data_IF_802086372194
#
_entry.id   IF_802086372194
#
_cell.length_a   1.000
_cell.length_b   1.000
_cell.length_c   1.000
_cell.angle_alpha   90.00
_cell.angle_beta   90.00
_cell.angle_gamma   90.00
#
_symmetry.space_group_name_H-M   'P 1'
#
loop_
_entity.id
_entity.type
_entity.pdbx_description
1 polymer ?
#
# COMPACT_ATOMS: atom_id res chain seq x y z
N UNK A 1 -5.59 6.34 -9.37
CA UNK A 1 -4.64 7.12 -9.29
C UNK A 1 -3.46 8.38 -9.89
N UNK A 2 -3.38 7.87 -11.27
CA UNK A 2 -2.98 9.30 -11.90
C UNK A 2 -3.20 10.31 -11.73
N UNK A 3 -4.70 11.01 -11.86
CA UNK A 3 -5.28 11.64 -11.73
C UNK A 3 -5.44 12.54 -10.27
N UNK A 4 -5.27 11.86 -9.66
CA UNK A 4 -5.68 12.31 -8.35
C UNK A 4 -3.85 13.03 -7.39
N UNK A 5 -3.04 12.66 -7.89
CA UNK A 5 -1.60 13.03 -7.32
C UNK A 5 -0.75 13.87 -8.57
N UNK A 6 -1.70 15.06 -9.33
CA UNK A 6 -1.19 16.04 -10.10
C UNK A 6 -1.18 17.59 -9.78
N UNK A 7 -0.19 18.43 -9.83
CA UNK A 7 -0.31 19.83 -9.57
C UNK A 7 -1.43 20.67 -10.76
N UNK A 8 -2.39 21.01 -9.94
CA UNK A 8 -3.31 21.93 -11.14
C UNK A 8 -2.59 23.74 -11.30
N UNK A 9 -2.89 23.89 -11.98
CA UNK A 9 -2.75 25.30 -12.13
C UNK A 9 -3.79 25.64 -11.18
N UNK A 10 -5.29 25.44 -10.87
CA UNK A 10 -5.98 26.05 -10.19
C UNK A 10 -5.77 25.77 -8.82
N UNK A 11 -4.91 24.72 -8.07
CA UNK A 11 -4.15 24.69 -6.84
C UNK A 11 -3.24 25.85 -6.30
N UNK A 12 -2.43 26.67 -7.76
CA UNK A 12 -1.44 27.40 -7.71
C UNK A 12 -1.85 28.70 -7.56
N UNK A 13 -3.23 28.73 -7.94
CA UNK A 13 -3.74 30.20 -8.61
C UNK A 13 -5.53 29.89 -8.14
N UNK A 14 -5.55 29.86 -6.47
CA UNK A 14 -6.84 29.71 -6.45
C UNK A 14 -7.93 30.82 -6.38
N UNK A 15 -7.24 32.15 -6.97
CA UNK A 15 -7.92 33.32 -7.06
C UNK A 15 -8.39 33.32 -9.00
N UNK A 16 -7.87 32.46 -9.60
CA UNK A 16 -8.27 33.01 -10.66
C UNK A 16 -9.38 32.15 -11.47
N UNK A 17 -10.86 32.73 -11.91
CA UNK A 17 -11.62 32.23 -12.24
C UNK A 17 -11.79 31.43 -13.50
N UNK A 18 -10.66 32.53 -14.44
CA UNK A 18 -10.28 31.29 -15.95
C UNK A 18 -9.87 30.03 -15.55
N UNK A 19 -8.82 29.68 -15.24
CA UNK A 19 -7.84 28.76 -14.96
C UNK A 19 -9.00 27.69 -14.11
N UNK A 20 -9.57 28.49 -13.20
CA UNK A 20 -10.68 26.96 -12.62
C UNK A 20 -11.97 26.79 -13.36
N UNK A 21 -12.22 28.02 -14.30
CA UNK A 21 -13.62 27.33 -15.43
C UNK A 21 -12.99 26.76 -16.39
N UNK A 22 -11.38 26.52 -16.38
CA UNK A 22 -10.82 25.82 -18.37
C UNK A 22 -10.33 24.27 -17.68
N UNK A 23 -9.32 24.43 -16.20
CA UNK A 23 -8.84 23.52 -16.29
C UNK A 23 -9.40 22.54 -15.38
N UNK A 24 -10.78 22.78 -13.94
CA UNK A 24 -11.45 22.29 -13.41
C UNK A 24 -12.23 21.14 -14.13
N UNK A 25 -12.95 22.30 -15.16
CA UNK A 25 -13.82 21.26 -15.76
C UNK A 25 -13.31 20.52 -16.65
N UNK A 26 -12.43 20.58 -16.98
CA UNK A 26 -11.59 19.32 -17.84
C UNK A 26 -11.17 18.08 -17.27
N UNK A 27 -10.71 18.51 -15.80
CA UNK A 27 -10.29 17.34 -14.90
C UNK A 27 -11.53 16.62 -13.96
N UNK A 28 -12.33 17.38 -13.78
CA UNK A 28 -13.80 16.84 -13.71
C UNK A 28 -14.89 16.32 -14.25
N UNK A 29 -14.85 16.71 -15.80
CA UNK A 29 -15.44 15.62 -16.52
C UNK A 29 -14.60 14.70 -16.65
N UNK A 30 -13.40 13.84 -16.85
CA UNK A 30 -12.47 13.09 -16.87
C UNK A 30 -13.05 12.13 -15.44
N UNK A 31 -12.56 13.00 -14.30
CA UNK A 31 -13.11 12.21 -13.00
C UNK A 31 -14.26 11.62 -12.93
N UNK A 32 -15.63 12.68 -13.64
CA UNK A 32 -16.93 12.18 -13.33
C UNK A 32 -17.01 10.72 -14.71
N UNK A 33 -16.15 10.94 -15.72
CA UNK A 33 -15.89 9.85 -16.62
C UNK A 33 -15.90 8.44 -15.60
N UNK A 34 -14.53 8.76 -15.25
CA UNK A 34 -13.91 7.73 -14.22
C UNK A 34 -15.09 6.88 -13.62
N UNK A 35 -15.62 7.88 -12.88
CA UNK A 35 -16.18 7.66 -11.48
C UNK A 35 -17.65 6.81 -12.06
N UNK A 36 -17.84 7.39 -13.12
CA UNK A 36 -18.98 6.95 -13.51
C UNK A 36 -19.21 5.15 -13.96
N UNK A 37 -18.14 4.98 -14.79
CA UNK A 37 -17.67 3.86 -15.22
C UNK A 37 -17.21 2.52 -14.14
N UNK A 38 -16.67 3.07 -13.09
CA UNK A 38 -16.63 2.50 -11.83
C UNK A 38 -17.88 2.43 -11.13
N UNK A 39 -18.82 3.31 -11.72
CA UNK A 39 -20.13 2.75 -10.95
C UNK A 39 -20.95 1.64 -11.64
N UNK A 40 -21.24 1.64 -12.58
CA UNK A 40 -21.29 0.82 -13.36
C UNK A 40 -21.09 -0.51 -12.87
N UNK A 41 -19.72 -0.64 -12.72
CA UNK A 41 -19.17 -2.09 -12.78
C UNK A 41 -19.52 -2.46 -11.86
N UNK A 42 -19.44 -1.57 -10.43
CA UNK A 42 -19.80 -2.01 -9.06
C UNK A 42 -21.23 -2.27 -8.94
N UNK A 43 -22.36 -2.11 -9.94
CA UNK A 43 -23.48 -2.16 -9.77
C UNK A 43 -23.85 -2.99 -10.75
N UNK A 44 -23.35 -3.63 -11.67
CA UNK A 44 -23.70 -4.67 -12.18
C UNK A 44 -22.72 -6.21 -11.49
N UNK A 45 -22.14 -5.53 -10.66
CA UNK A 45 -21.36 -6.81 -9.85
C UNK A 45 -22.53 -7.11 -8.80
N UNK A 46 -22.73 -5.81 -8.19
CA UNK A 46 -23.93 -5.91 -6.97
C UNK A 46 -25.37 -6.69 -7.26
N UNK A 47 -25.80 -6.68 -8.50
CA UNK A 47 -27.24 -6.61 -8.76
C UNK A 47 -26.67 -8.26 -9.43
N UNK A 48 -25.80 -9.18 -9.83
CA UNK A 48 -25.36 -10.38 -10.08
C UNK A 48 -25.35 -10.97 -9.06
N UNK A 49 -24.29 -10.13 -7.82
CA UNK A 49 -24.67 -10.90 -6.53
C UNK A 49 -26.13 -11.13 -5.76
N UNK A 50 -26.94 -10.25 -5.99
CA UNK A 50 -28.47 -10.02 -5.63
C UNK A 50 -28.90 -11.43 -6.23
N UNK A 51 -28.67 -11.32 -7.65
CA UNK A 51 -30.07 -11.84 -8.45
C UNK A 51 -29.38 -13.71 -7.79
N UNK A 52 -28.40 -14.09 -7.87
CA UNK A 52 -27.45 -15.18 -7.21
C UNK A 52 -28.17 -15.72 -6.19
N UNK A 53 -28.12 -15.00 -5.15
CA UNK A 53 -28.61 -14.87 -3.55
C UNK A 53 -30.35 -15.46 -3.71
N UNK A 54 -31.29 -14.72 -4.53
CA UNK A 54 -32.73 -14.56 -4.53
C UNK A 54 -33.03 -15.87 -5.48
N UNK A 55 -32.26 -17.02 -6.60
CA UNK A 55 -32.23 -17.33 -7.19
C UNK A 55 -31.64 -19.35 -6.33
N UNK A 56 -30.57 -18.89 -5.39
CA UNK A 56 -30.41 -19.81 -4.73
C UNK A 56 -30.86 -19.64 -3.48
N UNK A 57 -32.46 -20.62 -3.14
CA UNK A 57 -32.73 -20.66 -1.84
C UNK A 57 -32.05 -21.55 -1.01
N UNK A 58 -31.27 -21.10 0.00
CA UNK A 58 -30.60 -21.96 1.28
C UNK A 58 -29.70 -22.91 0.77
N UNK A 59 -28.81 -22.26 -0.15
CA UNK A 59 -27.39 -23.27 0.44
C UNK A 59 -26.35 -22.03 0.59
N UNK A 60 -26.53 -22.44 1.96
CA UNK A 60 -25.06 -21.52 2.44
C UNK A 60 -23.64 -22.72 2.03
N UNK A 61 -23.15 -21.88 0.80
CA UNK A 61 -22.05 -21.69 0.24
C UNK A 61 -21.19 -20.69 0.49
N UNK A 62 -19.96 -20.82 0.57
CA UNK A 62 -18.92 -19.82 0.39
C UNK A 62 -19.24 -18.36 0.11
N UNK A 63 -20.20 -18.33 -0.78
CA UNK A 63 -20.21 -17.01 -1.70
C UNK A 63 -20.61 -15.70 -0.74
N UNK A 64 -21.22 -16.46 0.30
CA UNK A 64 -20.86 -14.78 1.51
C UNK A 64 -20.29 -14.68 2.32
N UNK A 65 -18.71 -15.65 2.10
CA UNK A 65 -18.01 -15.20 3.05
C UNK A 65 -16.91 -13.87 2.52
N UNK A 66 -17.09 -13.24 1.26
CA UNK A 66 -16.21 -12.14 1.12
C UNK A 66 -17.14 -10.89 1.46
N UNK A 67 -15.94 -9.97 1.17
CA UNK A 67 -16.25 -8.42 1.43
C UNK A 67 -18.06 -7.68 0.85
N UNK A 68 -17.99 -7.95 -0.29
CA UNK A 68 -19.22 -7.71 -0.96
C UNK A 68 -20.23 -8.54 -0.33
N UNK A 69 -20.62 -9.98 -0.08
CA UNK A 69 -21.35 -10.61 0.85
C UNK A 69 -21.40 -10.14 2.00
N UNK A 70 -20.47 -9.78 2.76
CA UNK A 70 -20.12 -9.24 4.33
C UNK A 70 -21.24 -7.87 3.94
N UNK A 71 -20.86 -7.03 3.24
CA UNK A 71 -21.15 -5.52 3.23
C UNK A 71 -23.09 -5.52 2.77
N UNK A 72 -23.57 -6.69 1.90
CA UNK A 72 -25.00 -6.96 1.11
C UNK A 72 -25.44 -7.34 2.82
N UNK A 73 -24.98 -8.60 3.60
CA UNK A 73 -25.32 -8.88 4.82
C UNK A 73 -25.87 -7.63 5.44
N UNK A 74 -24.74 -6.99 6.35
CA UNK A 74 -25.20 -5.93 7.03
C UNK A 74 -25.92 -4.86 6.33
N UNK A 75 -26.13 -4.36 5.09
CA UNK A 75 -27.18 -3.49 4.66
C UNK A 75 -28.56 -3.94 4.99
N UNK A 76 -28.65 -5.82 5.54
CA UNK A 76 -29.97 -6.00 5.90
C UNK A 76 -30.23 -5.63 7.24
N UNK A 77 -29.31 -5.58 7.95
CA UNK A 77 -29.35 -5.55 9.60
C UNK A 77 -28.92 -3.91 10.28
N UNK A 78 -28.35 -2.99 9.56
CA UNK A 78 -27.65 -1.97 9.86
C UNK A 78 -28.08 -0.51 9.08
N UNK A 79 -28.54 -0.81 7.94
CA UNK A 79 -29.08 0.39 6.99
C UNK A 79 -28.38 1.13 6.39
N UNK A 80 -27.49 0.32 6.17
CA UNK A 80 -26.38 0.81 5.12
C UNK A 80 -26.75 0.46 3.51
N UNK A 81 -26.74 1.39 2.84
CA UNK A 81 -27.50 1.89 1.29
C UNK A 81 -26.11 1.15 0.55
N UNK A 82 -26.93 1.26 -0.97
CA UNK A 82 -26.33 0.80 -1.71
C UNK A 82 -24.78 1.79 -2.58
N UNK A 83 -25.35 3.11 -1.62
CA UNK A 83 -24.13 4.08 -2.17
C UNK A 83 -23.19 3.94 -1.05
N UNK A 84 -22.81 3.28 0.23
CA UNK A 84 -22.02 3.28 0.79
C UNK A 84 -21.85 1.79 0.81
N UNK A 85 -22.01 1.40 0.74
CA UNK A 85 -21.17 -0.29 -0.21
C UNK A 85 -20.70 0.40 -1.24
N UNK A 86 -20.87 0.95 -2.20
CA UNK A 86 -20.24 0.74 -3.63
C UNK A 86 -19.44 1.67 -3.08
N UNK A 87 -19.14 3.03 -2.10
CA UNK A 87 -18.11 3.53 -1.99
C UNK A 87 -17.22 2.81 -0.93
N UNK A 88 -17.56 1.76 0.11
CA UNK A 88 -16.43 0.89 0.80
C UNK A 88 -15.64 0.00 -0.38
N UNK A 89 -16.33 -0.39 -1.33
CA UNK A 89 -15.67 -1.06 -2.09
C UNK A 89 -15.06 -0.53 -2.83
N UNK A 90 -15.08 0.56 -3.11
CA UNK A 90 -14.06 1.58 -4.26
C UNK A 90 -13.24 2.13 -3.53
N UNK A 91 -13.19 2.24 -2.12
CA UNK A 91 -11.87 2.66 -1.38
C UNK A 91 -11.05 1.35 -1.06
N UNK A 92 -11.59 0.41 -0.84
CA UNK A 92 -11.14 -0.66 -0.54
C UNK A 92 -9.88 -1.61 -2.12
N UNK A 93 -10.66 -1.35 -3.05
CA UNK A 93 -9.90 -1.75 -4.19
C UNK A 93 -8.67 -0.16 -4.62
N UNK A 94 -9.19 0.87 -4.64
CA UNK A 94 -8.21 1.69 -5.15
C UNK A 94 -6.88 1.74 -3.79
N UNK A 95 -7.45 1.93 -2.61
CA UNK A 95 -6.35 1.96 -1.45
C UNK A 95 -5.50 0.63 -0.97
N UNK A 96 -6.41 -0.60 -1.56
CA UNK A 96 -5.97 -2.08 -1.61
C UNK A 96 -5.25 -2.74 -2.36
N UNK A 97 -5.04 -1.88 -3.48
CA UNK A 97 -4.26 -2.83 -5.00
C UNK A 97 -2.76 -1.84 -4.84
N UNK A 98 -3.00 -0.81 -5.07
CA UNK A 98 -1.44 -0.26 -5.79
C UNK A 98 -0.39 -0.24 -4.33
N UNK A 99 -0.84 0.07 -3.25
CA UNK A 99 -0.05 0.16 -2.08
C UNK A 99 0.69 -1.11 -1.36
N UNK A 100 0.57 -2.01 -1.61
CA UNK A 100 1.42 -3.30 -1.33
C UNK A 100 2.20 -4.17 -2.38
N UNK A 101 1.46 -3.60 -3.38
CA UNK A 101 2.66 -3.81 -4.94
C UNK A 101 3.49 -3.09 -4.82
N UNK A 102 3.34 -1.85 -5.01
CA UNK A 102 4.50 -0.55 -5.19
C UNK A 102 5.73 -1.22 -3.35
N UNK A 103 5.11 -1.77 -2.40
CA UNK A 103 5.99 -2.39 -1.14
C UNK A 103 6.61 -3.53 -2.00
N UNK A 104 6.10 -3.77 -2.64
CA UNK A 104 6.73 -5.44 -2.92
C UNK A 104 8.09 -5.06 -4.16
N UNK A 105 7.95 -4.26 -4.89
CA UNK A 105 8.32 -3.63 -6.48
C UNK A 105 9.67 -2.63 -5.42
N UNK A 106 9.28 -2.59 -4.21
CA UNK A 106 10.57 -1.98 -3.74
C UNK A 106 11.33 -2.57 -3.47
N UNK A 107 10.50 -3.49 -2.39
CA UNK A 107 11.67 -4.65 -1.61
C UNK A 107 12.16 -5.45 -2.54
N UNK A 108 11.48 -5.97 -3.54
CA UNK A 108 12.59 -6.59 -4.64
C UNK A 108 13.76 -5.61 -5.40
N UNK A 109 13.43 -4.63 -5.03
CA UNK A 109 14.33 -3.71 -5.63
C UNK A 109 15.85 -3.89 -4.70
N UNK A 110 15.33 -3.31 -3.50
CA UNK A 110 16.54 -3.53 -2.71
C UNK A 110 17.04 -4.39 -2.07
N UNK A 111 16.47 -5.60 -2.50
CA UNK A 111 16.94 -7.21 -2.20
C UNK A 111 17.92 -7.55 -3.50
N UNK A 112 17.65 -7.15 -5.31
CA UNK A 112 18.62 -7.16 -5.98
C UNK A 112 19.49 -5.88 -5.92
N UNK A 113 19.47 -4.84 -5.02
CA UNK A 113 20.27 -3.97 -4.96
C UNK A 113 21.60 -3.99 -3.65
N UNK A 114 21.20 -5.54 -2.66
CA UNK A 114 21.71 -5.79 -1.39
C UNK A 114 21.96 -7.49 -2.15
N UNK A 115 22.54 -8.09 -2.35
CA UNK A 115 22.64 -9.48 -2.73
C UNK A 115 23.24 -10.23 -1.51
N UNK A 116 23.33 -9.52 -0.36
CA UNK A 116 23.69 -10.23 0.86
C UNK A 116 22.09 -10.30 1.76
N UNK A 117 21.28 -9.69 1.28
CA UNK A 117 20.04 -9.52 2.16
C UNK A 117 18.93 -10.44 1.35
N UNK A 118 19.15 -10.47 0.03
CA UNK A 118 18.35 -11.63 -0.96
C UNK A 118 18.80 -13.05 -0.18
N UNK A 119 20.32 -13.32 -0.24
CA UNK A 119 20.52 -14.33 0.10
C UNK A 119 19.55 -14.84 1.59
N UNK A 120 19.97 -14.00 2.35
CA UNK A 120 19.64 -14.22 3.48
C UNK A 120 18.18 -14.71 4.03
N UNK A 121 17.11 -13.51 3.45
CA UNK A 121 15.55 -13.80 2.50
C UNK A 121 15.59 -15.17 2.50
N UNK A 122 15.87 -15.30 1.02
CA UNK A 122 15.90 -16.79 -0.11
C UNK A 122 16.29 -18.10 1.01
N UNK A 123 17.08 -18.01 1.95
CA UNK A 123 17.29 -18.80 2.89
C UNK A 123 16.36 -18.83 3.87
N UNK A 124 15.94 -18.21 4.32
CA UNK A 124 14.93 -18.94 5.71
C UNK A 124 13.34 -19.12 4.97
N UNK A 125 13.12 -18.18 3.80
CA UNK A 125 11.67 -18.83 3.39
C UNK A 125 12.33 -20.36 2.46
N UNK A 126 13.22 -20.32 1.94
CA UNK A 126 13.50 -21.59 1.18
C UNK A 126 13.15 -22.71 2.62
N UNK A 127 13.43 -22.47 3.93
CA UNK A 127 13.89 -23.18 5.12
C UNK A 127 12.91 -23.68 5.59
N UNK A 128 11.51 -22.35 5.18
CA UNK A 128 10.61 -22.47 5.81
C UNK A 128 9.10 -23.54 5.48
N UNK A 129 9.40 -23.69 3.80
CA UNK A 129 8.71 -23.95 2.86
C UNK A 129 9.14 -25.30 2.22
N UNK A 130 10.75 -25.67 2.40
CA UNK A 130 11.36 -26.70 1.64
C UNK A 130 10.18 -27.97 1.61
N UNK A 131 9.48 -28.09 2.98
CA UNK A 131 8.95 -29.69 2.33
C UNK A 131 7.13 -29.49 1.76
N UNK A 132 6.91 -28.34 2.07
CA UNK A 132 5.60 -28.02 1.25
C UNK A 132 5.27 -27.77 -0.02
N UNK A 133 6.79 -27.17 -0.72
CA UNK A 133 6.91 -26.58 -2.21
C UNK A 133 6.08 -25.26 -2.52
N UNK A 134 5.46 -25.28 -1.43
CA UNK A 134 4.18 -23.83 -1.85
C UNK A 134 4.13 -22.84 -0.50
N UNK A 135 4.21 -21.91 -0.87
CA UNK A 135 4.06 -20.73 -0.01
C UNK A 135 2.24 -20.80 0.64
N UNK A 136 2.19 -20.58 1.50
CA UNK A 136 1.16 -20.93 2.61
C UNK A 136 1.31 -19.36 3.78
N UNK A 137 -0.06 -18.93 3.74
CA UNK A 137 -0.35 -17.36 4.75
C UNK A 137 0.17 -18.25 6.17
N UNK A 138 -0.32 -19.22 6.77
CA UNK A 138 -0.18 -19.65 8.10
C UNK A 138 1.13 -20.07 8.44
N UNK A 139 2.06 -19.97 7.43
CA UNK A 139 3.43 -19.87 7.82
C UNK A 139 4.35 -18.71 8.06
N UNK A 140 3.51 -17.67 7.51
CA UNK A 140 4.21 -16.60 7.14
C UNK A 140 4.98 -15.67 8.68
N UNK A 141 4.25 -16.02 9.53
CA UNK A 141 4.61 -15.66 10.62
C UNK A 141 6.21 -16.10 11.40
N UNK A 142 6.45 -16.97 10.52
CA UNK A 142 7.88 -18.20 10.77
C UNK A 142 8.93 -16.82 10.04
N UNK A 143 8.50 -16.33 9.29
CA UNK A 143 9.54 -15.53 8.09
C UNK A 143 9.79 -14.65 8.98
N UNK A 144 10.48 -14.28 9.76
CA UNK A 144 10.75 -13.58 11.09
C UNK A 144 12.10 -12.24 10.21
N UNK A 145 12.76 -12.99 9.12
CA UNK A 145 14.14 -11.81 8.29
C UNK A 145 13.00 -11.04 6.92
N UNK A 146 12.01 -11.84 6.68
CA UNK A 146 11.34 -11.41 5.62
C UNK A 146 10.28 -10.05 5.89
N UNK A 147 9.91 -10.45 7.03
CA UNK A 147 9.44 -9.40 8.41
C UNK A 147 10.12 -7.53 8.51
N UNK A 148 11.44 -8.09 8.91
CA UNK A 148 12.91 -7.29 8.95
C UNK A 148 12.77 -6.48 7.60
N UNK A 149 13.02 -7.33 6.73
CA UNK A 149 13.16 -6.66 5.03
C UNK A 149 11.95 -5.76 4.58
N UNK A 150 10.47 -6.05 5.27
CA UNK A 150 9.71 -5.61 5.13
C UNK A 150 9.29 -4.13 5.76
N UNK A 151 9.67 -4.47 7.08
CA UNK A 151 9.90 -3.26 7.77
C UNK A 151 11.02 -1.89 7.10
N UNK A 152 11.81 -2.16 7.03
CA UNK A 152 13.02 -1.86 5.97
C UNK A 152 13.02 -1.00 5.18
N UNK A 153 12.00 -1.75 4.00
CA UNK A 153 11.32 -1.32 3.05
C UNK A 153 10.50 -0.46 2.62
N UNK A 154 8.77 -0.50 3.94
CA UNK A 154 8.83 0.86 4.04
C UNK A 154 9.30 1.84 5.00
N UNK A 155 9.86 1.66 5.77
CA UNK A 155 11.02 2.83 6.55
C UNK A 155 11.53 3.66 4.72
N UNK A 156 12.15 2.77 4.49
CA UNK A 156 12.90 3.50 3.31
C UNK A 156 11.61 4.21 2.08
N UNK A 157 11.09 3.62 1.31
CA UNK A 157 10.17 3.46 0.29
C UNK A 157 8.71 3.83 0.82
N UNK A 158 7.98 4.55 2.04
CA UNK A 158 6.87 4.81 1.93
C UNK A 158 5.85 4.86 0.98
N UNK A 159 5.18 4.19 0.58
CA UNK A 159 4.20 4.08 -0.63
C UNK A 159 3.66 6.15 -0.71
N UNK A 160 2.95 6.00 0.76
CA UNK A 160 2.26 7.37 0.82
C UNK A 160 3.50 8.08 1.68
N UNK A 161 4.13 9.04 0.95
CA UNK A 161 5.28 9.82 2.17
C UNK A 161 4.84 10.84 2.84
N UNK A 162 3.69 11.30 2.41
CA UNK A 162 3.09 12.42 2.99
C UNK A 162 1.63 12.11 4.00
N UNK A 163 2.03 10.49 4.44
CA UNK A 163 0.66 10.20 4.42
C UNK A 163 -1.29 10.68 3.76
N UNK A 164 -2.03 10.45 4.37
CA UNK A 164 -3.16 11.05 3.80
C UNK A 164 -3.61 12.61 5.23
N UNK A 165 -3.62 13.39 3.97
CA UNK A 165 -4.25 14.90 4.73
C UNK A 165 -5.18 14.46 5.80
N UNK A 166 -4.72 15.13 7.06
CA UNK A 166 -5.73 15.93 7.85
C UNK A 166 -6.11 16.83 7.71
N UNK A 167 -7.35 17.56 8.30
CA UNK A 167 -7.84 18.53 8.80
C UNK A 167 -8.47 19.01 10.11
N UNK A 168 -7.98 20.07 11.09
CA UNK A 168 -8.28 20.34 12.23
C UNK A 168 -10.00 20.36 12.44
N UNK A 169 -10.51 19.86 13.01
CA UNK A 169 -11.68 19.84 13.79
C UNK A 169 -11.86 21.18 14.41
N UNK A 170 -10.87 21.94 14.92
CA UNK A 170 -11.44 23.52 15.86
C UNK A 170 -10.17 23.94 15.99
N UNK A 171 -9.86 24.76 16.24
CA UNK A 171 -8.60 25.77 16.77
C UNK A 171 -8.09 25.24 17.92
N UNK A 172 -6.37 25.20 17.44
CA UNK A 172 -5.96 24.21 18.71
C UNK A 172 -4.30 24.63 18.72
N UNK A 173 -3.53 24.56 20.10
CA UNK A 173 -2.28 24.87 20.20
C UNK A 173 -1.61 23.40 20.40
N UNK A 174 -0.56 23.75 19.31
CA UNK A 174 0.30 22.50 19.00
C UNK A 174 2.39 23.06 19.46
N UNK A 175 2.74 22.55 20.34
CA UNK A 175 4.26 22.73 20.56
C UNK A 175 4.28 24.77 20.29
N UNK A 176 3.29 25.34 20.77
CA UNK A 176 3.04 26.63 21.21
C UNK A 176 2.55 27.20 19.85
N UNK A 177 2.35 26.88 19.00
CA UNK A 177 2.10 27.49 17.98
C UNK A 177 0.47 27.23 17.25
N UNK A 178 -0.43 28.37 17.07
CA UNK A 178 -1.87 28.09 17.14
C UNK A 178 -2.35 27.44 15.61
N UNK A 179 -2.75 26.47 15.61
CA UNK A 179 -3.50 25.66 14.03
C UNK A 179 -4.81 26.22 14.59
N UNK A 180 -5.34 26.49 13.50
CA UNK A 180 -7.01 27.51 13.05
C UNK A 180 -8.12 26.03 12.72
N UNK A 181 -9.12 26.37 13.07
CA UNK A 181 -9.60 25.34 12.06
C UNK A 181 -9.72 25.12 10.96
N UNK A 182 -9.97 23.95 10.34
CA UNK A 182 -10.07 23.63 9.10
C UNK A 182 -8.53 23.88 8.42
N UNK A 183 -7.79 23.68 8.88
CA UNK A 183 -5.81 23.52 8.36
C UNK A 183 -5.98 22.35 7.90
N UNK A 184 -5.43 22.50 6.79
CA UNK A 184 -4.97 20.75 6.26
C UNK A 184 -3.09 20.59 6.70
N UNK A 185 -3.37 19.39 7.43
CA UNK A 185 -1.80 18.80 8.02
C UNK A 185 -1.42 17.36 7.10
N UNK A 186 -0.21 17.57 7.03
CA UNK A 186 0.66 16.60 6.25
C UNK A 186 1.45 15.78 7.25
N UNK A 187 1.70 14.56 7.26
CA UNK A 187 2.35 14.10 8.22
C UNK A 187 3.88 13.74 6.90
N UNK A 188 4.47 13.94 7.24
CA UNK A 188 6.10 13.42 6.38
C UNK A 188 6.74 12.51 7.22
N UNK A 189 6.45 11.75 6.61
CA UNK A 189 6.26 9.91 7.23
C UNK A 189 7.69 10.05 6.41
N UNK A 190 8.32 10.03 5.07
CA UNK A 190 9.57 9.98 4.49
C UNK A 190 10.70 11.18 5.37
N UNK A 191 9.95 12.21 5.69
CA UNK A 191 11.12 12.87 7.05
C UNK A 191 11.67 12.20 7.27
N UNK A 192 10.68 11.50 8.58
CA UNK A 192 10.50 10.79 9.92
C UNK A 192 11.15 9.63 9.72
N UNK A 193 10.93 8.76 8.61
CA UNK A 193 11.97 7.66 8.99
C UNK A 193 13.24 7.56 8.24
N UNK A 194 14.16 9.05 7.83
CA UNK A 194 15.39 9.25 7.21
C UNK A 194 15.60 10.76 8.57
N UNK A 195 15.37 11.14 9.53
CA UNK A 195 15.35 11.46 11.19
C UNK A 195 17.26 11.24 11.01
N UNK A 196 17.89 11.77 11.50
CA UNK A 196 19.39 10.99 12.02
C UNK A 196 19.70 10.85 13.33
N UNK A 197 18.86 11.62 13.68
CA UNK A 197 18.23 11.55 15.55
C UNK A 197 17.30 10.28 16.09
N UNK A 198 16.66 9.94 14.86
CA UNK A 198 16.04 8.62 15.16
C UNK A 198 16.61 7.17 14.96
N UNK A 199 17.32 7.57 13.78
CA UNK A 199 17.64 6.09 12.91
C UNK A 199 19.30 6.29 12.38
N UNK A 200 19.95 5.15 12.79
CA UNK A 200 21.57 5.04 12.27
C UNK A 200 21.68 4.91 10.70
N UNK A 201 22.41 5.82 10.07
CA UNK A 201 22.89 5.57 8.55
C UNK A 201 21.26 5.92 8.02
N UNK A 202 20.82 6.68 8.12
CA UNK A 202 18.87 6.66 7.82
C UNK A 202 18.88 6.52 6.31
N UNK A 203 19.89 6.74 5.08
CA UNK A 203 19.61 6.22 4.26
C UNK A 203 20.44 4.96 3.54
N UNK A 204 21.57 3.95 4.50
CA UNK A 204 20.89 2.33 4.29
C UNK A 204 20.13 1.58 4.22
N UNK A 205 20.10 0.75 3.27
CA UNK A 205 18.90 -0.26 3.76
C UNK A 205 19.64 -1.39 4.74
N UNK A 206 19.40 -1.75 5.69
CA UNK A 206 19.55 -3.01 6.27
C UNK A 206 18.70 -2.74 7.36
N UNK A 207 18.00 -3.92 7.30
CA UNK A 207 16.89 -5.11 7.55
C UNK A 207 17.22 -5.33 9.42
N UNK A 208 19.16 -5.80 9.44
CA UNK A 208 19.34 -5.73 10.79
C UNK A 208 18.62 -4.62 12.01
N UNK A 209 18.47 -3.62 11.07
CA UNK A 209 18.50 -2.44 12.92
C UNK A 209 16.83 -2.59 13.19
N UNK A 210 16.02 -3.48 12.71
CA UNK A 210 14.74 -4.24 13.36
C UNK A 210 15.15 -5.02 13.93
N UNK A 211 16.27 -5.78 14.00
CA UNK A 211 16.56 -7.01 15.02
C UNK A 211 16.50 -6.70 16.47
N UNK A 212 15.53 -7.71 17.31
CA UNK A 212 15.77 -7.26 19.03
C UNK A 212 14.71 -5.34 18.57
N UNK A 213 14.50 -4.85 17.69
CA UNK A 213 13.62 -3.76 18.04
C UNK A 213 11.63 -3.90 18.21
N UNK A 214 11.50 -3.39 19.30
CA UNK A 214 10.14 -3.13 19.44
C UNK A 214 9.25 -2.61 18.88
N UNK A 215 9.82 -1.86 17.62
CA UNK A 215 8.97 -1.06 16.67
C UNK A 215 8.32 -1.95 15.82
N UNK A 216 6.70 -1.82 16.05
CA UNK A 216 6.20 -2.27 14.88
C UNK A 216 5.07 -1.44 13.92
N UNK A 217 3.89 -1.77 13.22
CA UNK A 217 3.33 -0.87 12.37
C UNK A 217 2.21 -0.47 13.22
N UNK A 218 1.78 -0.68 14.80
CA UNK A 218 0.50 -0.29 15.72
C UNK A 218 0.43 1.53 15.53
N UNK A 219 1.15 1.66 15.04
CA UNK A 219 1.31 3.44 15.53
C UNK A 219 1.58 3.55 16.59
N UNK A 220 2.08 3.32 17.59
CA UNK A 220 2.72 4.05 18.49
C UNK A 220 4.01 4.35 18.71
N UNK A 221 4.99 3.30 17.70
CA UNK A 221 6.35 4.63 17.87
C UNK A 221 6.19 5.58 16.43
N UNK A 222 6.45 7.03 17.19
CA UNK A 222 6.18 7.89 16.33
C UNK A 222 7.18 7.95 15.19
N UNK A 223 8.37 7.37 15.57
CA UNK A 223 9.35 7.67 14.30
C UNK A 223 9.28 6.59 13.70
N UNK A 224 8.44 5.59 13.68
CA UNK A 224 7.94 4.81 12.78
C UNK A 224 6.23 4.64 12.08
N UNK A 225 6.07 5.01 11.16
CA UNK A 225 4.79 5.08 10.87
C UNK A 225 3.98 4.57 9.82
N UNK A 226 4.44 3.91 8.78
CA UNK A 226 3.95 3.27 7.50
C UNK A 226 2.89 3.33 7.50
N UNK A 227 2.09 3.08 8.11
CA UNK A 227 0.38 3.33 8.35
C UNK A 227 -0.32 3.66 9.17
N UNK A 228 0.32 4.76 9.36
CA UNK A 228 -0.29 6.13 10.33
C UNK A 228 -0.68 5.75 11.47
N UNK A 229 -1.12 7.17 12.13
CA UNK A 229 -1.64 6.64 13.99
C UNK A 229 -2.72 7.15 13.98
N UNK A 230 -3.37 6.75 14.85
CA UNK A 230 -4.43 7.27 15.74
C UNK A 230 -5.76 6.90 15.05
N UNK A 231 -7.09 7.80 14.88
CA UNK A 231 -8.16 7.58 14.91
C UNK A 231 -8.92 7.27 13.00
N UNK A 232 -7.73 7.55 12.35
CA UNK A 232 -8.11 7.19 10.73
C UNK A 232 -5.93 6.66 10.99
N UNK A 233 -5.48 5.56 11.24
CA UNK A 233 -4.64 4.68 11.14
C UNK A 233 -5.02 3.65 10.10
N UNK A 234 -4.37 3.31 8.86
CA UNK A 234 -4.98 2.40 7.84
C UNK A 234 -6.09 1.05 8.43
N UNK A 235 -6.80 0.98 8.13
CA UNK A 235 -7.81 -0.50 8.23
C UNK A 235 -7.36 -1.40 7.51
N UNK A 236 -6.88 -0.85 6.11
CA UNK A 236 -5.84 -2.28 5.60
C UNK A 236 -4.93 -2.58 5.90
N UNK A 237 -4.14 -2.33 6.94
CA UNK A 237 -2.88 -3.08 7.46
C UNK A 237 -2.42 -4.25 7.10
N UNK A 238 -3.62 -5.44 7.96
CA UNK A 238 -3.05 -6.61 8.16
C UNK A 238 -3.78 -7.13 6.40
N UNK A 239 -4.36 -6.70 5.81
CA UNK A 239 -4.61 -7.09 4.00
C UNK A 239 -3.37 -6.64 3.59
N UNK A 240 -2.72 -5.53 3.74
CA UNK A 240 -1.63 -5.12 2.83
C UNK A 240 -0.47 -6.12 3.07
N UNK A 241 -0.04 -6.19 4.27
CA UNK A 241 0.82 -7.09 4.90
C UNK A 241 0.87 -8.42 4.47
N UNK A 242 -0.50 -8.87 4.82
CA UNK A 242 -0.35 -10.30 4.42
C UNK A 242 -0.32 -10.73 2.89
N UNK A 243 -0.63 -9.87 1.46
CA UNK A 243 -0.34 -9.67 0.63
C UNK A 243 0.59 -9.38 -0.08
N UNK A 244 1.59 -8.49 0.80
CA UNK A 244 3.00 -7.81 0.39
C UNK A 244 4.37 -9.67 0.92
N UNK A 245 3.82 -9.91 2.25
CA UNK A 245 4.51 -11.16 2.24
C UNK A 245 4.20 -12.23 1.50
N UNK A 246 2.94 -12.68 1.50
CA UNK A 246 2.84 -13.71 0.70
C UNK A 246 3.61 -13.34 -1.04
N UNK A 247 3.06 -12.27 -1.50
CA UNK A 247 3.82 -12.16 -2.84
C UNK A 247 5.32 -12.35 -2.88
N UNK A 248 5.82 -11.87 -2.32
CA UNK A 248 7.06 -11.37 -2.06
C UNK A 248 8.01 -12.88 -1.47
N UNK A 249 7.15 -13.41 -0.69
CA UNK A 249 7.67 -14.86 -0.40
C UNK A 249 7.91 -16.23 -1.25
N UNK A 250 6.60 -15.82 -2.25
CA UNK A 250 6.45 -16.39 -3.47
C UNK A 250 7.52 -16.47 -4.61
N UNK A 251 7.87 -14.85 -4.63
CA UNK A 251 8.79 -14.76 -5.76
C UNK A 251 9.97 -14.85 -5.44
N UNK A 252 10.90 -14.93 -4.29
CA UNK A 252 12.34 -15.21 -3.62
C UNK A 252 12.05 -16.90 -3.15
N UNK A 253 10.81 -17.54 -3.04
CA UNK A 253 10.69 -18.91 -3.08
C UNK A 253 11.37 -19.53 -3.92
N UNK A 254 10.69 -19.51 -5.19
CA UNK A 254 10.51 -20.11 -6.58
C UNK A 254 11.52 -20.04 -7.43
N UNK A 255 12.13 -18.65 -7.54
CA UNK A 255 13.17 -18.18 -8.46
C UNK A 255 14.32 -17.70 -7.85
N UNK A 256 15.23 -17.57 -8.44
CA UNK A 256 16.61 -16.47 -8.71
C UNK A 256 16.76 -15.71 -9.40
N UNK A 257 16.91 -14.61 -9.10
CA UNK A 257 16.26 -12.77 -9.69
C UNK A 257 18.11 -12.90 -10.27
N UNK A 258 17.45 -12.45 -11.79
CA UNK A 258 19.01 -11.82 -12.15
C UNK A 258 18.67 -10.31 -12.55
N UNK A 259 19.61 -9.48 -12.72
CA UNK A 259 19.42 -8.43 -13.48
C UNK A 259 19.64 -8.43 -15.04
N UNK A 260 18.87 -7.42 -16.34
CA UNK A 260 18.97 -8.08 -17.46
C UNK A 260 20.41 -7.46 -17.83
N UNK A 261 20.83 -7.72 -18.83
CA UNK A 261 22.21 -7.07 -19.61
C UNK A 261 23.80 -6.97 -19.38
N UNK A 262 23.55 -8.06 -17.95
CA UNK A 262 24.58 -8.27 -17.39
C UNK A 262 24.77 -6.92 -16.30
N UNK A 263 23.64 -6.31 -16.08
CA UNK A 263 23.67 -5.29 -14.95
C UNK A 263 24.32 -5.38 -13.78
N UNK A 264 24.48 -4.50 -12.78
CA UNK A 264 25.21 -4.69 -11.72
C UNK A 264 24.47 -4.13 -10.48
N UNK A 265 24.09 -4.87 -8.89
CA UNK A 265 23.37 -4.22 -8.16
C UNK A 265 23.40 -2.91 -8.25
N UNK A 266 25.16 -2.49 -8.13
CA UNK A 266 25.39 -0.54 -7.91
C UNK A 266 24.68 0.42 -9.03
N UNK A 267 24.38 -0.01 -10.08
CA UNK A 267 24.06 0.26 -11.75
C UNK A 267 22.26 0.71 -11.64
N UNK A 268 21.40 -0.14 -10.40
CA UNK A 268 19.84 -0.29 -10.18
C UNK A 268 19.59 0.86 -10.14
N UNK A 269 18.61 1.85 -11.47
CA UNK A 269 18.29 3.01 -11.00
C UNK A 269 17.01 3.03 -9.46
N UNK A 270 17.17 3.54 -8.39
CA UNK A 270 16.46 3.83 -7.59
C UNK A 270 15.68 4.71 -7.05
N UNK A 271 15.83 5.83 -8.22
CA UNK A 271 14.81 6.90 -8.59
C UNK A 271 13.74 6.95 -8.45
N UNK A 272 12.74 7.90 -7.67
CA UNK A 272 11.61 7.82 -7.34
C UNK A 272 10.70 8.73 -8.80
N UNK A 273 9.43 8.35 -8.91
CA UNK A 273 8.33 9.70 -9.12
C UNK A 273 7.49 9.98 -8.53
N UNK A 274 7.36 10.93 -7.66
CA UNK A 274 6.02 11.59 -6.76
C UNK A 274 4.98 11.56 -7.24
N UNK A 275 4.38 11.31 -6.55
CA UNK A 275 2.66 11.27 -6.73
C UNK A 275 2.05 11.27 -5.34
N UNK A 276 0.80 11.10 -5.16
CA UNK A 276 0.09 10.59 -4.05
C UNK A 276 0.39 9.43 -3.51
N UNK A 277 1.07 8.44 -4.31
CA UNK A 277 1.72 7.43 -3.99
C UNK A 277 3.52 7.39 -5.03
N UNK A 278 4.17 7.37 -4.06
CA UNK A 278 5.42 7.37 -4.49
C UNK A 278 5.97 6.07 -5.29
N UNK A 279 6.53 5.74 -6.53
CA UNK A 279 6.83 4.28 -7.25
C UNK A 279 8.19 4.62 -7.51
N UNK A 280 8.56 3.55 -8.07
CA UNK A 280 10.40 3.95 -9.03
C UNK A 280 10.04 4.72 -9.97
N UNK A 281 10.71 5.42 -10.82
CA UNK A 281 10.48 6.13 -11.60
C UNK A 281 10.66 5.31 -12.95
N UNK A 282 11.73 3.97 -13.08
CA UNK A 282 11.50 3.05 -14.02
C UNK A 282 10.72 1.65 -13.10
N UNK A 283 10.15 1.23 -14.07
CA UNK A 283 9.59 0.12 -13.68
C UNK A 283 10.70 -1.04 -13.35
N UNK A 284 10.95 -1.75 -12.14
CA UNK A 284 11.77 -3.28 -12.38
C UNK A 284 11.71 -4.03 -12.94
N UNK A 285 12.72 -4.56 -13.63
CA UNK A 285 12.67 -5.50 -14.69
C UNK A 285 14.01 -6.63 -14.41
N UNK A 286 13.27 -7.65 -14.06
CA UNK A 286 14.16 -9.00 -13.70
C UNK A 286 13.91 -10.55 -14.41
N UNK A 287 14.88 -11.33 -14.82
CA UNK A 287 15.33 -12.06 -15.17
C UNK A 287 15.12 -13.72 -14.22
N UNK A 288 13.69 -13.97 -14.32
CA UNK A 288 13.32 -15.38 -13.27
C UNK A 288 14.25 -16.42 -13.65
N UNK A 289 15.18 -16.92 -12.84
CA UNK A 289 15.75 -18.70 -13.12
C UNK A 289 14.75 -19.50 -11.80
N UNK A 290 14.44 -20.46 -12.25
CA UNK A 290 13.48 -21.48 -11.59
C UNK A 290 14.25 -22.05 -10.40
N UNK A 291 14.02 -21.65 -9.28
CA UNK A 291 14.88 -22.52 -8.13
C UNK A 291 13.83 -24.29 -7.98
N UNK A 292 14.78 -24.59 -7.96
CA UNK A 292 14.31 -26.60 -7.87
C UNK A 292 15.08 -26.86 -6.65
N UNK A 293 14.42 -27.22 -5.30
CA UNK A 293 14.72 -27.63 -3.91
C UNK A 293 15.42 -28.87 -4.47
N UNK A 294 16.23 -29.31 -3.64
CA UNK A 294 17.20 -30.26 -3.84
C UNK A 294 16.71 -31.31 -2.77
#
# INVERSE_FOLDING_TARGET
MKMLGGFSLVDLFPSSNLLRLLVANAAERKLKKVHSAADAIMETIINDRLAKRSSKKAAAGNDDEDLLGVLLNLKDTDDLGFTEIKAVILDMFLAGSDTWTITVEWAMSELMKHPRVMEKAQREVRKVFNGKGVVDEASIDRLQYLQLVLKETLRLHPPGPLAIPRESKETVMVNGYKILAKTRVFVNLWAINRDPHHWTQPEVFEPERFLNSSVDFRGTDFHYLPFGAGRRMCPGMHYGLALAYLSLANLIYHFDWKLPHQMKPEDLDMSERFGIEVKRQKNLILIPAPYHPR
#
